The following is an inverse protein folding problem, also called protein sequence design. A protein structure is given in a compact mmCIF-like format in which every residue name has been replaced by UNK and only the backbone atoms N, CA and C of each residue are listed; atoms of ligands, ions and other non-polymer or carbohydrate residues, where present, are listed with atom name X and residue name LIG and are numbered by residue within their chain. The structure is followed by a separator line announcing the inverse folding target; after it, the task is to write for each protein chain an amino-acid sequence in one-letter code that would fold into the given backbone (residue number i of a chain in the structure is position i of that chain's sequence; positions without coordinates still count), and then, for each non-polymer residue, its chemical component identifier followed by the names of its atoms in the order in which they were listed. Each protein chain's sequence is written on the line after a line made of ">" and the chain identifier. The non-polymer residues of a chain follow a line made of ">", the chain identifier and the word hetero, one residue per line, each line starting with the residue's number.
data_IF_062773659076
#
_entry.id   IF_062773659076
#
_cell.length_a   1.000
_cell.length_b   1.000
_cell.length_c   1.000
_cell.angle_alpha   90.00
_cell.angle_beta   90.00
_cell.angle_gamma   90.00
#
_symmetry.space_group_name_H-M   'P 1'
#
loop_
_entity.id
_entity.type
_entity.pdbx_description
1 polymer ?
#
# COMPACT_ATOMS: atom_id res chain seq x y z
N UNK A 1 -6.16 6.07 30.87
CA UNK A 1 -6.21 4.76 31.37
C UNK A 1 -7.01 4.59 29.86
N UNK A 2 -6.11 3.84 29.00
CA UNK A 2 -7.11 3.01 27.73
C UNK A 2 -7.64 2.05 28.51
N UNK A 3 -9.36 1.62 28.16
CA UNK A 3 -9.93 0.26 28.59
C UNK A 3 -9.09 -0.54 27.91
N UNK A 4 -9.25 -1.67 28.55
CA UNK A 4 -8.05 -3.19 28.13
C UNK A 4 -9.57 -3.65 27.61
N UNK A 5 -8.98 -4.41 26.05
CA UNK A 5 -9.99 -4.84 24.97
C UNK A 5 -10.09 -6.08 25.32
N UNK A 6 -11.48 -6.16 25.36
CA UNK A 6 -11.55 -7.85 25.36
C UNK A 6 -11.12 -8.62 24.51
N UNK A 7 -11.37 -8.72 23.38
CA UNK A 7 -9.88 -9.23 22.02
C UNK A 7 -9.06 -8.45 21.79
N UNK A 8 -7.97 -9.18 21.93
CA UNK A 8 -7.03 -8.97 20.65
C UNK A 8 -6.88 -9.51 19.50
N UNK A 9 -6.84 -8.64 18.13
CA UNK A 9 -6.94 -9.53 17.08
C UNK A 9 -5.50 -9.11 15.85
N UNK A 10 -4.71 -9.90 15.97
CA UNK A 10 -3.84 -9.80 15.26
C UNK A 10 -3.93 -9.51 13.42
N UNK A 11 -3.71 -9.23 12.31
CA UNK A 11 -4.36 -9.68 11.11
C UNK A 11 -2.84 -8.95 9.70
N UNK A 12 -2.63 -10.34 9.51
CA UNK A 12 -1.48 -9.93 8.82
C UNK A 12 -2.36 -10.52 7.08
N UNK A 13 -2.03 -8.62 6.18
CA UNK A 13 -2.91 -8.76 5.12
C UNK A 13 -2.37 -8.32 4.08
N UNK A 14 -1.68 -9.46 3.17
CA UNK A 14 -1.26 -9.60 1.89
C UNK A 14 -2.38 -9.26 0.90
N UNK A 15 -1.87 -8.99 -0.88
CA UNK A 15 -2.68 -9.19 -1.21
C UNK A 15 -3.29 -9.87 -1.93
N UNK A 16 -3.06 -11.27 -1.86
CA UNK A 16 -4.29 -12.28 -1.98
C UNK A 16 -4.55 -13.04 -0.85
N UNK A 17 -4.12 -12.77 0.10
CA UNK A 17 -4.65 -13.56 1.35
C UNK A 17 -4.29 -12.56 2.93
N UNK A 18 -5.96 -12.64 3.61
CA UNK A 18 -5.88 -11.99 4.98
C UNK A 18 -5.86 -13.40 5.71
N UNK A 19 -4.91 -13.15 6.95
CA UNK A 19 -5.27 -13.76 8.20
C UNK A 19 -5.14 -13.02 9.33
N UNK A 20 -6.09 -13.83 10.13
CA UNK A 20 -6.70 -12.71 11.45
C UNK A 20 -6.21 -14.24 12.59
N UNK A 21 -5.39 -13.80 13.36
CA UNK A 21 -5.78 -14.37 15.18
C UNK A 21 -6.33 -13.37 16.07
N UNK A 22 -7.37 -14.13 17.05
CA UNK A 22 -7.79 -13.49 17.95
C UNK A 22 -7.58 -14.05 19.28
N UNK A 23 -7.27 -13.16 20.33
CA UNK A 23 -7.21 -13.73 21.34
C UNK A 23 -7.89 -13.13 22.66
N UNK A 24 -8.49 -13.67 23.30
CA UNK A 24 -8.71 -12.96 24.60
C UNK A 24 -7.58 -12.57 25.49
N UNK A 25 -8.25 -11.48 25.98
CA UNK A 25 -7.16 -10.17 26.55
C UNK A 25 -6.71 -11.22 28.09
N UNK A 26 -8.05 -11.88 28.77
CA UNK A 26 -8.13 -12.69 29.81
C UNK A 26 -6.69 -13.73 29.50
N UNK A 27 -7.10 -14.23 28.37
CA UNK A 27 -6.20 -15.57 28.20
C UNK A 27 -5.28 -15.26 27.60
N UNK A 28 -3.73 -15.18 27.60
CA UNK A 28 -2.61 -15.11 26.92
C UNK A 28 -2.06 -15.92 26.59
N UNK A 29 -1.83 -17.47 26.39
CA UNK A 29 -1.71 -18.38 26.11
C UNK A 29 -2.36 -19.23 25.03
N UNK A 30 -3.51 -18.44 24.86
CA UNK A 30 -4.45 -19.88 23.92
C UNK A 30 -4.89 -18.62 22.95
N UNK A 31 -4.24 -19.08 21.52
CA UNK A 31 -5.64 -18.13 20.22
C UNK A 31 -7.24 -18.92 20.59
N UNK A 32 -8.22 -17.82 20.64
CA UNK A 32 -9.25 -18.01 20.30
C UNK A 32 -9.84 -18.61 19.28
N UNK A 33 -9.11 -17.73 17.98
CA UNK A 33 -9.69 -18.49 16.56
C UNK A 33 -8.53 -17.79 15.48
N UNK A 34 -8.22 -18.82 15.11
CA UNK A 34 -7.70 -18.41 13.55
C UNK A 34 -7.86 -18.54 11.89
N UNK A 35 -8.05 -17.97 11.45
CA UNK A 35 -8.78 -17.95 9.88
C UNK A 35 -8.24 -17.17 8.78
N UNK A 36 -7.80 -18.10 7.75
CA UNK A 36 -7.76 -17.13 6.08
C UNK A 36 -9.17 -16.87 5.51
N UNK A 37 -8.74 -15.82 5.12
CA UNK A 37 -9.59 -15.10 4.10
C UNK A 37 -9.22 -14.92 2.85
N UNK A 38 -9.34 -14.96 1.92
CA UNK A 38 -9.26 -14.26 0.28
C UNK A 38 -9.57 -12.53 0.81
N UNK A 39 -7.64 -11.69 0.46
CA UNK A 39 -8.18 -10.35 0.87
C UNK A 39 -9.08 -9.49 0.08
N UNK A 40 -9.95 -9.78 -0.65
CA UNK A 40 -11.60 -9.49 -1.27
C UNK A 40 -12.42 -9.59 -0.35
N UNK A 41 -12.57 -10.82 -0.01
CA UNK A 41 -13.69 -11.10 0.85
C UNK A 41 -14.16 -10.65 2.14
N UNK A 42 -14.22 -9.21 2.57
CA UNK A 42 -14.44 -8.00 3.45
C UNK A 42 -15.68 -8.94 4.05
N UNK A 43 -16.97 -9.22 3.62
CA UNK A 43 -18.00 -9.18 3.80
C UNK A 43 -17.84 -10.38 5.02
N UNK A 44 -17.11 -11.59 4.39
CA UNK A 44 -16.76 -13.02 5.09
C UNK A 44 -16.17 -13.00 6.14
N UNK A 45 -15.11 -11.69 5.95
CA UNK A 45 -14.26 -11.55 7.34
C UNK A 45 -15.11 -10.61 8.37
N UNK A 46 -15.94 -9.64 8.10
CA UNK A 46 -16.87 -8.82 9.24
C UNK A 46 -17.71 -9.93 9.61
N UNK A 47 -18.44 -10.53 8.74
CA UNK A 47 -19.20 -11.93 8.96
C UNK A 47 -18.52 -12.67 10.43
N UNK A 48 -17.26 -12.92 9.81
CA UNK A 48 -16.52 -13.68 11.18
C UNK A 48 -16.64 -12.74 12.75
N UNK A 49 -15.48 -11.70 12.50
CA UNK A 49 -15.58 -10.95 13.21
C UNK A 49 -17.70 -10.42 14.16
N UNK A 50 -18.80 -10.39 13.78
CA UNK A 50 -19.98 -10.48 14.58
C UNK A 50 -20.10 -11.91 15.16
N UNK A 51 -19.67 -12.92 14.76
CA UNK A 51 -19.56 -14.14 15.95
C UNK A 51 -18.55 -14.19 16.20
N UNK A 52 -17.63 -14.06 16.84
CA UNK A 52 -16.24 -13.96 17.54
C UNK A 52 -15.55 -13.16 18.06
N UNK A 53 -16.01 -12.06 17.91
CA UNK A 53 -15.25 -11.08 18.22
C UNK A 53 -16.51 -9.82 19.12
N UNK A 54 -16.29 -9.09 20.08
CA UNK A 54 -16.76 -8.38 20.48
C UNK A 54 -16.69 -6.91 20.11
N UNK A 55 -17.10 -5.75 20.13
CA UNK A 55 -16.87 -4.81 19.59
C UNK A 55 -15.75 -3.95 20.59
N UNK A 56 -15.98 -4.47 21.65
CA UNK A 56 -14.50 -4.05 22.93
C UNK A 56 -13.53 -4.89 22.66
N UNK A 57 -12.91 -5.08 21.12
CA UNK A 57 -11.81 -5.54 20.67
C UNK A 57 -10.71 -4.30 20.06
N UNK A 58 -9.68 -5.01 19.54
CA UNK A 58 -8.55 -3.70 19.06
C UNK A 58 -8.08 -5.05 17.86
N UNK A 59 -7.95 -4.18 16.38
CA UNK A 59 -7.36 -5.37 15.54
C UNK A 59 -5.81 -4.69 15.26
N UNK A 60 -4.97 -5.53 15.04
CA UNK A 60 -3.77 -5.09 14.89
C UNK A 60 -3.39 -4.95 13.34
N UNK A 61 -3.34 -4.41 12.61
CA UNK A 61 -3.22 -5.04 10.83
C UNK A 61 -1.58 -4.42 11.01
N UNK A 62 -0.55 -5.13 10.18
CA UNK A 62 0.46 -4.83 9.70
C UNK A 62 0.49 -4.00 8.46
N UNK A 63 1.23 -2.71 8.30
CA UNK A 63 1.19 -1.93 7.26
C UNK A 63 1.60 -2.64 6.08
N UNK A 64 0.74 -2.48 5.25
CA UNK A 64 0.56 -3.03 3.89
C UNK A 64 -0.18 -2.45 2.56
N UNK A 65 -0.05 -2.39 1.50
CA UNK A 65 -0.92 -1.68 0.43
C UNK A 65 -2.19 -1.50 1.16
N UNK A 66 -2.88 -2.70 1.68
CA UNK A 66 -4.91 -3.20 2.14
C UNK A 66 -5.07 -2.47 3.26
N UNK A 67 -3.93 -2.07 4.44
CA UNK A 67 -4.12 -1.67 5.07
C UNK A 67 -4.65 -0.59 6.06
N UNK A 68 -4.39 0.06 4.81
CA UNK A 68 -5.59 1.51 5.45
C UNK A 68 -7.25 1.27 5.22
N UNK A 69 -7.62 0.46 4.06
CA UNK A 69 -8.24 -0.13 3.68
C UNK A 69 -9.47 -0.68 4.53
N UNK A 70 -8.43 -1.95 5.27
CA UNK A 70 -9.04 -2.71 5.92
C UNK A 70 -9.56 -2.07 7.33
N UNK A 71 -8.66 -0.85 8.01
CA UNK A 71 -8.74 -0.15 9.23
C UNK A 71 -10.05 0.37 8.57
N UNK A 72 -10.37 1.00 8.30
CA UNK A 72 -11.58 2.41 7.39
C UNK A 72 -12.77 1.43 7.50
N UNK A 73 -12.87 0.02 6.67
CA UNK A 73 -13.68 -0.81 7.03
C UNK A 73 -14.46 -1.67 8.09
N UNK A 74 -13.06 -1.87 8.88
CA UNK A 74 -13.11 -2.20 10.55
C UNK A 74 -14.14 -1.29 11.25
N UNK A 75 -13.33 -0.35 11.18
CA UNK A 75 -13.85 1.00 12.17
C UNK A 75 -15.41 1.62 11.53
N UNK A 76 -15.70 0.97 10.32
CA UNK A 76 -17.11 1.45 9.59
C UNK A 76 -18.27 0.52 10.25
N UNK A 77 -17.75 -0.92 10.31
CA UNK A 77 -18.23 -1.79 11.12
C UNK A 77 -18.23 -1.89 12.53
N UNK A 78 -17.49 -0.65 13.04
CA UNK A 78 -17.95 -0.20 14.50
C UNK A 78 -16.64 -1.09 15.40
N UNK A 79 -15.76 -1.73 14.77
CA UNK A 79 -14.59 -2.35 15.37
C UNK A 79 -13.42 -1.37 15.68
N UNK A 80 -12.80 -1.32 16.72
CA UNK A 80 -11.60 -0.09 16.23
C UNK A 80 -10.10 -1.14 15.81
N UNK A 81 -9.45 -0.93 14.81
CA UNK A 81 -8.52 -0.83 14.78
C UNK A 81 -7.14 -0.32 13.81
N UNK A 82 -6.05 -0.21 14.41
CA UNK A 82 -4.62 0.37 14.45
C UNK A 82 -3.61 -0.42 13.44
N UNK A 83 -2.67 0.42 12.83
CA UNK A 83 -2.24 -0.44 12.11
C UNK A 83 -1.05 0.05 12.16
N UNK A 84 0.35 -0.96 12.76
CA UNK A 84 1.92 -1.08 12.99
C UNK A 84 2.65 -1.33 11.83
N UNK A 85 4.08 -0.60 11.95
CA UNK A 85 4.74 -0.61 11.29
C UNK A 85 5.66 -2.43 10.81
N UNK A 86 5.55 -2.65 10.19
CA UNK A 86 6.28 -4.39 9.68
C UNK A 86 7.45 -4.42 10.79
N UNK A 87 8.55 -3.20 10.89
CA UNK A 87 9.65 -3.91 11.61
C UNK A 87 9.48 -4.45 13.43
N UNK A 88 8.32 -4.15 14.01
CA UNK A 88 7.78 -4.31 15.16
C UNK A 88 7.90 -5.80 14.96
N UNK A 89 7.89 -6.38 14.18
CA UNK A 89 7.87 -7.83 14.24
C UNK A 89 8.78 -8.61 13.66
N UNK A 90 9.85 -7.98 12.56
CA UNK A 90 10.68 -8.13 12.24
C UNK A 90 11.65 -8.89 13.19
N UNK A 91 12.04 -8.47 13.97
CA UNK A 91 12.96 -8.99 14.92
C UNK A 91 13.14 -9.68 16.29
N UNK A 92 11.97 -10.69 15.56
CA UNK A 92 11.97 -12.14 16.65
C UNK A 92 12.19 -13.29 15.79
N UNK A 93 13.12 -13.86 15.84
CA UNK A 93 13.50 -15.22 15.14
C UNK A 93 13.06 -15.47 14.06
N UNK A 94 14.20 -14.88 12.75
CA UNK A 94 14.27 -15.08 11.69
C UNK A 94 14.47 -16.86 11.06
N UNK A 95 14.29 -17.61 12.23
CA UNK A 95 14.46 -19.25 11.87
C UNK A 95 13.14 -20.05 11.92
N UNK A 96 11.86 -18.62 12.01
CA UNK A 96 10.65 -19.65 11.83
C UNK A 96 9.92 -20.23 10.68
N UNK A 97 9.33 -20.61 10.17
CA UNK A 97 8.73 -20.53 9.00
C UNK A 97 7.58 -19.41 8.58
N UNK A 98 7.88 -18.91 7.61
CA UNK A 98 7.37 -17.71 7.33
C UNK A 98 5.91 -17.73 7.19
N UNK A 99 5.16 -17.71 8.16
CA UNK A 99 3.60 -18.11 7.45
C UNK A 99 2.66 -17.05 8.34
N UNK A 100 1.69 -16.59 6.72
CA UNK A 100 0.60 -15.60 6.95
C UNK A 100 -0.38 -15.38 8.49
N UNK A 101 -0.69 -17.00 9.05
CA UNK A 101 -0.94 -17.22 10.20
C UNK A 101 0.29 -16.44 11.53
N UNK A 102 1.37 -16.90 11.63
CA UNK A 102 2.15 -16.66 12.89
C UNK A 102 2.05 -15.69 12.88
N UNK A 103 2.49 -14.79 11.53
CA UNK A 103 2.85 -13.03 11.41
C UNK A 103 1.33 -12.87 12.06
N UNK A 104 0.12 -12.99 11.99
CA UNK A 104 -1.45 -12.19 12.69
C UNK A 104 -0.90 -12.56 13.94
N UNK A 105 -0.53 -14.01 14.61
CA UNK A 105 -0.34 -14.34 16.14
C UNK A 105 0.69 -13.46 16.35
N UNK A 106 1.99 -13.21 15.73
CA UNK A 106 3.16 -12.19 16.51
C UNK A 106 2.06 -10.74 16.48
N UNK A 107 1.54 -10.28 15.72
CA UNK A 107 0.99 -9.43 15.78
C UNK A 107 -0.06 -8.94 17.08
N UNK A 108 -1.05 -9.65 17.01
CA UNK A 108 -1.57 -9.69 18.46
C UNK A 108 -0.90 -9.86 19.86
N UNK A 109 0.22 -10.55 20.05
CA UNK A 109 0.94 -11.12 21.50
C UNK A 109 1.78 -9.73 21.40
N UNK A 110 2.40 -9.01 20.72
CA UNK A 110 2.96 -8.21 20.43
C UNK A 110 2.65 -6.96 20.97
N UNK A 111 1.13 -6.44 20.64
CA UNK A 111 -0.07 -5.55 21.35
C UNK A 111 -0.13 -6.00 22.93
N UNK A 112 -0.05 -7.81 23.24
CA UNK A 112 -0.73 -8.02 24.46
C UNK A 112 0.75 -7.81 25.29
N UNK A 113 1.44 -7.58 24.65
CA UNK A 113 2.94 -7.30 25.57
C UNK A 113 3.24 -6.60 25.66
N UNK A 114 2.75 -5.49 25.20
CA UNK A 114 3.24 -3.43 25.03
C UNK A 114 4.01 -3.30 24.34
N UNK A 115 4.89 -4.30 23.45
CA UNK A 115 5.92 -4.47 22.57
C UNK A 115 5.20 -3.22 21.05
N UNK A 116 4.31 -2.94 21.23
CA UNK A 116 4.02 -1.61 20.32
C UNK A 116 3.87 -0.26 20.68
N UNK A 117 4.41 0.62 20.74
CA UNK A 117 5.28 2.03 20.85
C UNK A 117 4.03 2.94 20.38
N UNK A 118 4.29 2.63 18.78
CA UNK A 118 3.50 3.75 18.11
C UNK A 118 2.68 3.05 16.73
N UNK A 119 1.59 3.14 16.93
CA UNK A 119 0.91 3.55 15.30
C UNK A 119 0.71 4.45 14.68
N UNK A 120 0.68 3.58 13.46
CA UNK A 120 1.13 4.59 11.99
C UNK A 120 0.11 5.31 11.94
N UNK A 121 0.25 6.34 11.40
CA UNK A 121 -0.70 7.67 11.44
C UNK A 121 -1.17 7.23 9.96
N UNK A 122 -2.79 7.33 10.00
CA UNK A 122 -3.30 7.18 8.95
C UNK A 122 -4.25 8.47 8.48
N UNK A 123 -4.10 8.71 7.20
CA UNK A 123 -4.66 9.75 6.81
C UNK A 123 -6.32 9.85 6.99
N UNK A 124 -6.91 10.59 6.64
CA UNK A 124 -8.67 10.32 6.14
C UNK A 124 -8.66 9.95 5.11
N UNK A 125 -9.86 9.58 4.71
CA UNK A 125 -10.23 9.01 3.43
C UNK A 125 -9.95 10.15 1.94
N UNK A 126 -10.51 11.55 2.61
CA UNK A 126 -10.22 12.49 1.98
C UNK A 126 -8.71 12.84 1.51
N UNK A 127 -8.15 13.16 2.52
CA UNK A 127 -6.55 12.80 2.20
C UNK A 127 -6.00 12.10 1.52
N UNK A 128 -5.91 10.71 1.21
CA UNK A 128 -5.66 9.56 0.81
C UNK A 128 -5.85 10.05 -0.51
N UNK A 129 -6.94 10.12 -1.32
CA UNK A 129 -7.41 10.71 -2.45
C UNK A 129 -6.81 11.55 -3.35
N UNK A 130 -6.24 12.76 -2.42
CA UNK A 130 -5.24 13.56 -3.09
C UNK A 130 -4.10 13.12 -2.71
N UNK A 131 -3.73 12.17 -1.79
CA UNK A 131 -2.18 11.85 -2.10
C UNK A 131 -1.90 10.76 -3.27
N UNK A 132 -3.28 10.08 -3.55
CA UNK A 132 -3.22 9.49 -4.72
C UNK A 132 -2.96 10.21 -5.79
N UNK A 133 -3.68 11.14 -6.06
CA UNK A 133 -3.91 12.27 -7.66
C UNK A 133 -2.31 12.63 -7.38
N UNK A 134 -1.65 13.13 -6.26
CA UNK A 134 -0.56 13.62 -6.18
C UNK A 134 0.53 12.53 -6.79
N UNK A 135 0.91 11.13 -6.25
CA UNK A 135 1.44 10.36 -6.79
C UNK A 135 1.51 9.86 -8.16
N UNK A 136 -0.31 9.71 -8.74
CA UNK A 136 -0.17 9.95 -10.32
C UNK A 136 0.59 10.30 -10.94
N UNK A 137 0.02 12.14 -9.85
CA UNK A 137 0.51 13.18 -11.68
C UNK A 137 2.04 13.09 -10.99
N UNK A 138 2.78 13.12 -10.48
CA UNK A 138 4.60 13.40 -10.23
C UNK A 138 4.63 11.54 -10.83
N UNK A 139 4.18 10.66 -10.84
CA UNK A 139 5.15 9.28 -11.41
C UNK A 139 4.87 9.51 -13.14
N UNK A 140 3.69 9.95 -13.74
CA UNK A 140 3.26 10.61 -15.00
C UNK A 140 4.28 11.76 -15.19
N UNK A 141 4.50 12.92 -14.34
CA UNK A 141 5.32 13.57 -14.79
C UNK A 141 6.72 13.14 -15.15
N UNK A 142 7.45 12.42 -14.08
CA UNK A 142 8.34 11.67 -14.36
C UNK A 142 8.81 10.43 -15.86
N UNK A 143 7.49 9.54 -16.13
CA UNK A 143 7.21 8.98 -17.46
C UNK A 143 7.24 9.95 -18.97
N UNK A 144 6.61 11.29 -18.56
CA UNK A 144 6.83 12.34 -19.61
C UNK A 144 8.20 12.38 -19.84
N UNK A 145 8.78 13.17 -18.92
CA UNK A 145 10.20 13.20 -18.68
C UNK A 145 10.99 12.22 -19.24
N UNK A 146 11.27 11.11 -18.79
CA UNK A 146 12.01 9.69 -19.43
C UNK A 146 11.68 9.69 -20.72
N UNK A 147 10.18 9.43 -21.11
CA UNK A 147 10.19 9.69 -22.87
C UNK A 147 10.70 10.93 -23.54
N UNK A 148 10.62 12.12 -23.09
CA UNK A 148 10.97 12.72 -23.58
C UNK A 148 12.43 12.89 -23.98
N UNK A 149 13.35 12.43 -22.82
CA UNK A 149 14.61 11.87 -22.90
C UNK A 149 15.50 11.37 -23.81
N UNK A 150 14.31 10.22 -23.68
CA UNK A 150 14.53 8.70 -24.89
C UNK A 150 14.19 9.32 -26.30
N UNK A 151 13.14 10.53 -26.55
CA UNK A 151 13.72 10.63 -28.04
C UNK A 151 14.21 11.46 -28.03
N UNK A 152 15.06 12.65 -27.07
CA UNK A 152 15.96 13.47 -27.61
C UNK A 152 17.45 12.62 -27.74
N UNK A 153 17.57 11.86 -27.08
CA UNK A 153 18.30 10.61 -27.27
C UNK A 153 18.74 9.89 -28.55
N UNK A 154 17.56 9.51 -29.00
CA UNK A 154 17.29 8.99 -30.80
C UNK A 154 17.75 9.62 -31.47
N UNK A 155 16.89 11.12 -31.57
CA UNK A 155 17.43 12.12 -32.70
C UNK A 155 19.03 12.61 -32.50
N UNK A 156 19.26 12.23 -31.29
CA UNK A 156 21.23 12.88 -31.37
C UNK A 156 21.91 11.74 -32.09
N UNK A 157 21.75 10.61 -31.31
CA UNK A 157 21.95 9.57 -31.87
C UNK A 157 22.24 9.21 -33.88
N UNK A 158 20.66 9.63 -34.37
CA UNK A 158 20.62 10.07 -35.69
C UNK A 158 21.50 11.84 -36.45
N UNK A 159 22.01 12.45 -35.79
CA UNK A 159 22.63 13.78 -35.67
C UNK A 159 21.85 14.58 -36.22
N UNK A 160 20.81 14.34 -35.96
CA UNK A 160 19.64 15.72 -35.77
C UNK A 160 20.46 16.49 -35.24
N UNK A 161 20.22 17.70 -35.41
CA UNK A 161 20.32 19.04 -34.12
C UNK A 161 19.08 19.55 -33.70
N UNK A 162 19.18 19.14 -32.42
CA UNK A 162 18.30 19.36 -30.98
C UNK A 162 18.37 20.94 -30.62
N UNK A 163 17.27 21.81 -30.77
CA UNK A 163 17.29 23.06 -30.21
C UNK A 163 17.98 23.09 -28.47
N UNK A 164 18.23 24.15 -28.37
CA UNK A 164 18.78 23.73 -26.90
C UNK A 164 17.55 23.96 -25.94
N UNK A 165 17.57 22.98 -24.81
CA UNK A 165 16.73 22.40 -23.90
C UNK A 165 15.71 23.18 -22.86
N UNK A 166 15.53 24.06 -23.35
CA UNK A 166 14.88 24.92 -21.99
C UNK A 166 13.68 24.26 -21.54
N UNK A 167 13.53 24.54 -20.11
CA UNK A 167 12.69 23.67 -19.23
C UNK A 167 11.50 24.18 -19.75
N UNK A 168 10.28 25.36 -19.83
CA UNK A 168 9.45 26.03 -20.13
C UNK A 168 8.56 25.32 -21.53
N UNK A 169 9.12 24.44 -22.22
CA UNK A 169 8.14 24.34 -23.66
C UNK A 169 8.93 22.96 -24.00
N UNK A 170 9.45 22.02 -23.28
CA UNK A 170 10.15 20.60 -23.78
C UNK A 170 9.05 19.52 -24.61
N UNK A 171 8.17 19.87 -24.28
CA UNK A 171 6.92 18.75 -24.97
C UNK A 171 6.56 19.27 -26.27
N UNK A 172 6.12 20.65 -26.35
CA UNK A 172 5.72 21.64 -27.69
C UNK A 172 6.45 21.54 -28.70
N UNK A 173 7.78 21.85 -28.35
CA UNK A 173 9.37 21.82 -28.95
C UNK A 173 8.65 20.66 -29.79
N UNK A 174 9.49 19.35 -28.82
CA UNK A 174 9.52 18.25 -29.37
C UNK A 174 8.44 17.76 -30.18
N UNK A 175 7.15 17.75 -29.75
CA UNK A 175 6.15 17.47 -30.77
C UNK A 175 6.17 18.14 -31.97
N UNK A 176 6.42 19.73 -32.33
CA UNK A 176 6.33 20.34 -33.49
C UNK A 176 8.11 19.63 -34.19
N UNK A 177 9.01 19.61 -33.52
CA UNK A 177 10.15 19.10 -34.55
C UNK A 177 9.51 17.30 -35.00
N UNK A 178 8.90 16.77 -34.21
CA UNK A 178 8.76 15.36 -34.70
C UNK A 178 7.46 15.16 -35.69
N UNK A 179 6.63 16.57 -35.73
CA UNK A 179 5.76 16.59 -36.93
C UNK A 179 6.74 17.38 -38.40
N UNK A 180 7.59 18.35 -38.14
CA UNK A 180 8.30 18.44 -38.90
C UNK A 180 9.41 17.64 -39.92
N UNK A 181 10.48 17.20 -39.03
CA UNK A 181 11.23 15.94 -39.01
C UNK A 181 10.18 14.73 -40.09
N UNK A 182 8.98 14.42 -39.61
CA UNK A 182 8.20 13.47 -40.61
C UNK A 182 7.84 14.19 -41.97
N UNK A 183 7.66 15.55 -41.90
CA UNK A 183 7.34 16.40 -43.59
C UNK A 183 8.63 16.15 -44.46
N UNK A 184 9.66 16.59 -43.88
CA UNK A 184 11.01 16.47 -44.69
C UNK A 184 11.59 15.12 -44.66
N UNK A 185 11.08 13.84 -44.01
CA UNK A 185 11.74 12.25 -44.34
C UNK A 185 10.78 11.61 -45.38
N UNK A 186 9.62 12.01 -45.59
CA UNK A 186 8.61 11.86 -46.29
C UNK A 186 8.70 12.17 -47.93
N UNK A 187 9.37 13.48 -47.86
CA UNK A 187 10.17 14.52 -49.01
C UNK A 187 10.62 13.86 -49.86
N UNK A 188 11.70 13.18 -49.19
CA UNK A 188 13.45 12.75 -49.51
C UNK A 188 13.03 11.13 -49.66
N UNK A 189 12.43 10.30 -49.55
CA UNK A 189 11.93 8.97 -49.96
C UNK A 189 10.99 9.43 -51.22
N UNK A 190 10.44 10.35 -51.74
CA UNK A 190 9.86 10.33 -53.10
C UNK A 190 10.54 11.27 -54.32
N UNK A 191 11.77 11.24 -54.24
CA UNK A 191 13.13 11.66 -54.94
C UNK A 191 14.52 10.34 -55.26
#
# INVERSE_FOLDING_TARGET
>A
MQDEPRYVIGMDAHSRKLAISVWDWSDRFNACLHREFKCVDIDAMIKTYERHVDTDSITIIESSTNSAYLKTMLNAAGYRAEIVRADIIANKDRKRRICDMIDAENLALAYIKGDIDEFVWTPSHKYEEYRDIMFAYRDTSKEVTRLSNRIWNMCSRKGYKLPIRNNANKTSTLRKMIIETKIEGFAKEQQ
#
